data_IF_879123555824
#
_entry.id   IF_879123555824
#
_cell.length_a   1.000
_cell.length_b   1.000
_cell.length_c   1.000
_cell.angle_alpha   90.00
_cell.angle_beta   90.00
_cell.angle_gamma   90.00
#
_symmetry.space_group_name_H-M   'P 1'
#
loop_
_entity.id
_entity.type
_entity.pdbx_description
1 polymer ?
#
# COMPACT_ATOMS: atom_id res chain seq x y z
N UNK A 1 -22.87 1.79 -0.57
CA UNK A 1 -21.27 1.09 0.01
C UNK A 1 -20.65 0.55 -0.91
N UNK A 2 -21.80 -0.32 -1.73
CA UNK A 2 -21.12 -1.29 -2.83
C UNK A 2 -20.18 -0.28 -4.03
N UNK A 3 -21.04 0.85 -4.26
CA UNK A 3 -20.47 1.53 -5.45
C UNK A 3 -19.16 2.34 -5.22
N UNK A 4 -19.18 2.79 -3.79
CA UNK A 4 -18.05 3.80 -3.33
C UNK A 4 -16.49 3.16 -3.30
N UNK A 5 -16.48 1.35 -2.90
CA UNK A 5 -15.55 0.20 -2.82
C UNK A 5 -15.36 0.37 -4.46
N UNK A 6 -16.07 0.25 -5.18
CA UNK A 6 -15.99 -0.31 -6.84
C UNK A 6 -15.06 1.30 -7.54
N UNK A 7 -15.79 2.48 -6.86
CA UNK A 7 -14.89 3.44 -7.63
C UNK A 7 -13.68 3.57 -7.05
N UNK A 8 -13.38 3.80 -6.05
CA UNK A 8 -12.06 3.44 -5.09
C UNK A 8 -10.95 2.55 -5.57
N UNK A 9 -11.20 1.23 -5.54
CA UNK A 9 -10.83 -0.04 -6.20
C UNK A 9 -10.47 0.78 -8.36
N UNK A 10 -11.03 1.03 -8.75
CA UNK A 10 -10.75 1.89 -10.23
C UNK A 10 -9.61 2.47 -10.43
N UNK A 11 -9.54 3.23 -9.25
CA UNK A 11 -8.83 4.89 -8.84
C UNK A 11 -7.65 4.70 -8.39
N UNK A 12 -7.48 3.42 -7.38
CA UNK A 12 -6.38 2.53 -6.94
C UNK A 12 -5.88 1.59 -8.22
N UNK A 13 -6.38 1.07 -9.05
CA UNK A 13 -5.72 0.38 -10.21
C UNK A 13 -5.31 1.35 -11.03
N UNK A 14 -5.97 2.38 -10.96
CA UNK A 14 -5.22 3.84 -11.93
C UNK A 14 -3.90 4.36 -11.53
N UNK A 15 -4.00 4.27 -10.27
CA UNK A 15 -3.02 4.86 -10.06
C UNK A 15 -1.45 3.80 -9.76
N UNK A 16 -1.48 2.57 -9.74
CA UNK A 16 -0.97 2.37 -10.01
C UNK A 16 -0.18 1.85 -11.45
N UNK A 17 -0.88 1.97 -12.73
CA UNK A 17 -0.85 2.22 -13.89
C UNK A 17 0.07 3.19 -13.88
N UNK A 18 -0.42 4.54 -13.32
CA UNK A 18 0.52 5.57 -13.56
C UNK A 18 1.57 5.71 -12.77
N UNK A 19 2.28 5.61 -12.10
CA UNK A 19 3.05 5.20 -10.74
C UNK A 19 4.31 4.08 -11.50
N UNK A 20 3.39 2.90 -11.75
CA UNK A 20 4.56 1.75 -12.63
C UNK A 20 4.91 2.50 -14.15
N UNK A 21 4.31 3.55 -14.75
CA UNK A 21 4.56 4.06 -15.76
C UNK A 21 5.67 5.59 -15.52
N UNK A 22 5.37 6.17 -14.30
CA UNK A 22 6.70 7.00 -13.96
C UNK A 22 7.95 5.91 -13.55
N UNK A 23 7.84 5.38 -12.73
CA UNK A 23 8.75 4.63 -12.53
C UNK A 23 9.69 3.94 -13.80
N UNK A 24 9.28 3.62 -14.92
CA UNK A 24 9.89 2.93 -16.05
C UNK A 24 10.64 4.04 -16.64
N UNK A 25 9.75 5.15 -16.80
CA UNK A 25 10.57 6.50 -17.44
C UNK A 25 11.53 7.41 -16.43
N UNK A 26 11.30 7.46 -15.61
CA UNK A 26 12.19 7.93 -14.48
C UNK A 26 13.76 7.23 -14.52
N UNK A 27 13.79 5.19 -14.53
CA UNK A 27 14.48 4.80 -14.80
C UNK A 27 15.43 4.52 -16.34
N UNK A 28 14.47 4.72 -17.57
CA UNK A 28 15.29 5.04 -18.36
C UNK A 28 15.94 6.27 -19.15
N UNK A 29 15.44 7.36 -18.11
CA UNK A 29 15.70 8.40 -18.46
C UNK A 29 17.11 9.08 -17.45
N UNK A 30 17.00 8.94 -16.48
CA UNK A 30 18.35 9.25 -14.99
C UNK A 30 18.66 8.50 -14.45
N UNK A 31 18.18 6.87 -15.00
CA UNK A 31 18.88 5.85 -14.52
C UNK A 31 17.91 5.36 -12.41
N UNK A 32 17.28 6.45 -12.04
CA UNK A 32 16.17 6.57 -10.78
C UNK A 32 15.42 5.19 -10.94
N UNK A 33 15.56 4.84 -9.84
CA UNK A 33 14.02 3.84 -9.10
C UNK A 33 13.75 4.40 -8.12
N UNK A 34 12.29 4.72 -8.00
CA UNK A 34 11.64 5.11 -7.25
C UNK A 34 10.44 3.55 -6.14
N UNK A 35 10.14 4.01 -5.38
CA UNK A 35 9.34 2.75 -4.20
C UNK A 35 8.01 3.15 -4.51
N UNK A 36 7.24 2.07 -5.51
CA UNK A 36 5.69 2.34 -6.02
C UNK A 36 5.31 1.86 -4.73
N UNK A 37 5.41 1.45 -3.55
CA UNK A 37 4.19 0.91 -2.89
C UNK A 37 4.52 1.69 -1.64
N UNK A 38 5.90 2.19 -1.36
CA UNK A 38 6.04 3.59 -0.20
C UNK A 38 5.24 4.97 -0.53
N UNK A 39 5.33 4.86 -1.87
CA UNK A 39 4.82 5.99 -2.70
C UNK A 39 3.18 5.95 -2.53
N UNK A 40 2.62 4.88 -2.79
CA UNK A 40 0.75 4.68 -2.14
C UNK A 40 0.92 5.19 -0.74
N UNK A 41 1.24 4.96 0.17
CA UNK A 41 1.08 5.07 1.63
C UNK A 41 1.79 6.67 1.99
N UNK A 42 2.73 6.65 2.02
CA UNK A 42 3.23 8.23 2.33
C UNK A 42 2.98 9.35 1.83
N UNK A 43 2.17 10.65 1.85
CA UNK A 43 1.87 11.51 1.29
C UNK A 43 2.96 12.47 1.14
N UNK A 44 4.44 12.53 1.69
CA UNK A 44 5.25 12.98 2.04
C UNK A 44 6.19 12.79 0.10
N UNK A 45 6.52 11.63 0.73
CA UNK A 45 7.67 10.86 -0.30
C UNK A 45 6.59 10.80 -1.65
N UNK A 46 4.84 11.03 -1.89
CA UNK A 46 4.27 11.32 -2.89
C UNK A 46 4.70 12.61 -3.48
N UNK A 47 4.87 13.82 -2.51
CA UNK A 47 4.90 14.93 -2.99
C UNK A 47 6.31 14.92 -3.60
N UNK A 48 7.19 14.72 -2.77
CA UNK A 48 9.04 14.66 -3.13
C UNK A 48 8.40 14.67 -4.66
N UNK A 49 7.89 13.33 -4.53
CA UNK A 49 8.24 12.13 -6.22
C UNK A 49 7.44 13.39 -7.14
N UNK A 50 6.24 13.89 -7.04
CA UNK A 50 5.77 15.13 -7.86
C UNK A 50 6.59 16.06 -8.41
N UNK A 51 6.85 16.89 -6.82
CA UNK A 51 7.87 17.61 -7.04
C UNK A 51 9.06 17.87 -7.86
N UNK A 52 9.76 16.42 -7.98
CA UNK A 52 11.06 16.21 -8.82
C UNK A 52 10.61 15.85 -10.32
N UNK A 53 9.39 15.26 -10.71
CA UNK A 53 8.47 14.91 -11.97
C UNK A 53 8.56 16.03 -12.68
N UNK A 54 8.28 17.33 -12.04
CA UNK A 54 7.81 18.64 -12.34
C UNK A 54 9.13 19.70 -12.71
N UNK A 55 10.08 19.15 -11.87
CA UNK A 55 11.60 19.81 -12.31
C UNK A 55 12.29 18.78 -13.96
N UNK A 56 11.81 17.61 -13.69
CA UNK A 56 12.47 16.93 -15.19
C UNK A 56 12.17 17.55 -16.56
N UNK A 57 13.17 17.61 -17.60
CA UNK A 57 12.93 17.54 -18.76
C UNK A 57 12.26 17.06 -19.73
N UNK A 58 11.65 15.67 -19.31
CA UNK A 58 10.65 14.92 -19.75
C UNK A 58 9.08 15.01 -19.59
N UNK A 59 8.85 15.72 -21.24
CA UNK A 59 7.36 16.01 -21.00
C UNK A 59 6.63 14.82 -20.39
N UNK A 60 6.84 13.54 -20.78
CA UNK A 60 6.17 12.41 -20.84
C UNK A 60 6.19 12.67 -18.69
N UNK A 61 7.47 12.78 -18.83
CA UNK A 61 7.44 12.73 -16.98
C UNK A 61 7.02 13.54 -16.20
N UNK A 62 6.82 15.10 -16.77
CA UNK A 62 5.66 16.26 -16.12
C UNK A 62 3.82 15.37 -16.38
N UNK A 63 3.91 15.15 -17.98
CA UNK A 63 2.15 14.89 -17.44
C UNK A 63 1.97 13.56 -16.84
N UNK A 64 2.98 12.29 -16.88
CA UNK A 64 2.68 11.26 -15.51
C UNK A 64 2.46 12.17 -13.88
N UNK A 65 3.26 13.53 -13.74
CA UNK A 65 2.82 13.86 -12.57
C UNK A 65 1.98 14.48 -12.23
N UNK A 66 1.71 15.24 -13.43
CA UNK A 66 0.29 16.21 -13.37
C UNK A 66 -0.97 15.11 -13.06
N UNK A 67 -1.30 13.91 -13.92
CA UNK A 67 -1.59 12.86 -13.54
C UNK A 67 -1.89 12.34 -11.92
N UNK A 68 -0.36 11.81 -11.87
CA UNK A 68 -0.59 11.04 -10.37
C UNK A 68 -1.21 12.31 -9.60
N UNK A 69 -0.37 13.41 -9.58
CA UNK A 69 -1.35 14.81 -8.45
C UNK A 69 -2.38 14.85 -8.37
N UNK A 70 -3.01 14.78 -9.54
CA UNK A 70 -4.58 14.64 -9.60
C UNK A 70 -5.04 13.55 -8.89
N UNK A 71 -4.57 12.20 -8.95
CA UNK A 71 -5.81 11.45 -8.27
C UNK A 71 -4.69 10.93 -6.65
N UNK A 72 -3.44 10.92 -6.40
CA UNK A 72 -3.81 11.44 -5.23
C UNK A 72 -3.98 12.65 -4.32
N UNK A 73 -3.92 13.66 -4.79
CA UNK A 73 -4.39 14.98 -3.91
C UNK A 73 -5.70 15.69 -4.96
N UNK A 74 -6.42 15.43 -5.27
CA UNK A 74 -7.35 16.28 -6.56
C UNK A 74 -8.25 16.03 -5.47
N UNK A 75 -9.47 16.61 -5.58
CA UNK A 75 -10.67 17.06 -4.48
C UNK A 75 -11.23 15.38 -4.19
N UNK A 76 -11.22 14.13 -5.03
CA UNK A 76 -11.40 12.95 -4.88
C UNK A 76 -10.50 11.96 -4.86
N UNK A 77 -9.13 12.62 -3.89
CA UNK A 77 -8.21 11.76 -4.44
C UNK A 77 -8.07 10.86 -3.20
N UNK A 78 -6.73 9.71 -2.97
CA UNK A 78 -6.70 8.48 -2.90
C UNK A 78 -6.02 9.04 -0.99
N UNK A 79 -5.32 10.40 -1.09
CA UNK A 79 -5.11 10.68 0.21
C UNK A 79 -6.00 11.86 0.89
N UNK A 80 -6.96 12.28 -0.02
CA UNK A 80 -8.21 13.23 0.70
C UNK A 80 -9.47 12.32 1.57
N UNK A 81 -9.24 11.19 1.04
CA UNK A 81 -10.12 10.14 1.06
C UNK A 81 -9.87 9.09 2.10
N UNK A 82 -8.85 9.19 2.45
CA UNK A 82 -8.13 8.32 4.07
C UNK A 82 -8.87 8.80 5.09
N UNK A 83 -9.99 7.82 5.41
CA UNK A 83 -10.47 8.47 6.37
C UNK A 83 -9.95 7.85 7.33
N UNK A 84 -10.37 8.68 8.87
CA UNK A 84 -9.25 8.24 9.74
C UNK A 84 -9.85 7.08 10.27
N UNK A 85 -8.91 6.12 10.27
CA UNK A 85 -8.95 5.31 10.70
C UNK A 85 -9.10 4.95 12.42
N UNK A 86 -10.66 4.65 12.67
CA UNK A 86 -10.90 4.56 14.09
C UNK A 86 -10.22 4.29 15.21
N UNK A 87 -9.96 4.79 15.90
CA UNK A 87 -8.90 4.97 17.29
C UNK A 87 -8.80 3.87 17.40
N UNK A 88 -7.81 2.72 18.12
CA UNK A 88 -8.16 1.47 18.66
C UNK A 88 -8.67 1.36 19.49
N UNK A 89 -9.09 1.94 20.65
CA UNK A 89 -9.65 2.34 21.57
C UNK A 89 -11.12 2.46 21.85
N UNK A 90 -11.85 3.14 19.93
CA UNK A 90 -12.92 2.73 20.29
C UNK A 90 -13.38 1.83 20.01
N UNK A 91 -12.68 0.70 19.53
CA UNK A 91 -12.82 -0.81 18.81
C UNK A 91 -13.00 -1.53 20.41
N UNK A 92 -12.02 -0.77 21.16
CA UNK A 92 -12.08 -1.96 22.76
C UNK A 92 -13.33 -1.70 23.63
N UNK A 93 -13.95 -0.39 22.74
CA UNK A 93 -15.13 -0.21 23.78
C UNK A 93 -16.44 -0.75 23.52
N UNK A 94 -16.58 -1.43 22.20
CA UNK A 94 -17.73 -1.90 21.57
C UNK A 94 -17.80 -3.51 22.58
N UNK A 95 -19.03 -3.68 22.94
CA UNK A 95 -19.16 -4.84 24.24
C UNK A 95 -19.23 -5.87 23.10
N UNK A 96 -18.04 -6.79 23.42
CA UNK A 96 -18.03 -8.27 22.77
C UNK A 96 -19.74 -8.71 22.30
N UNK A 97 -20.13 -8.84 21.04
CA UNK A 97 -21.50 -9.71 20.86
C UNK A 97 -21.65 -10.75 21.94
N UNK A 98 -22.42 -11.03 22.66
CA UNK A 98 -22.01 -12.80 23.66
C UNK A 98 -21.88 -13.63 22.74
N UNK A 99 -20.91 -14.54 23.25
CA UNK A 99 -20.69 -16.13 22.68
C UNK A 99 -21.82 -16.61 22.60
N UNK A 100 -21.88 -17.28 21.46
CA UNK A 100 -23.11 -18.12 21.22
C UNK A 100 -22.65 -19.71 22.00
N UNK A 101 -23.58 -19.70 22.99
CA UNK A 101 -23.06 -20.79 23.93
C UNK A 101 -22.40 -21.96 23.08
N UNK A 102 -21.46 -22.59 24.12
CA UNK A 102 -20.41 -23.76 24.08
C UNK A 102 -21.35 -25.19 24.17
N UNK A 103 -21.38 -26.01 22.93
CA UNK A 103 -22.06 -27.56 23.37
C UNK A 103 -20.17 -28.03 23.66
N UNK A 104 -19.57 -28.75 24.85
CA UNK A 104 -18.71 -28.92 25.29
C UNK A 104 -18.85 -30.43 25.20
N UNK A 105 -17.73 -31.27 24.52
CA UNK A 105 -17.53 -32.36 25.18
C UNK A 105 -15.80 -32.22 25.38
N UNK A 106 -15.50 -33.86 25.96
CA UNK A 106 -14.02 -33.55 26.49
C UNK A 106 -13.41 -34.80 26.30
N UNK A 107 -11.88 -34.38 25.82
CA UNK A 107 -11.02 -35.49 25.84
C UNK A 107 -10.11 -35.87 24.19
N UNK A 108 -8.76 -36.24 24.52
CA UNK A 108 -7.81 -35.61 25.19
C UNK A 108 -6.27 -35.16 24.35
N UNK A 109 -5.50 -34.35 24.40
CA UNK A 109 -4.16 -34.53 24.42
C UNK A 109 -3.47 -34.48 23.39
N UNK A 110 -2.31 -33.56 22.61
CA UNK A 110 -1.76 -33.56 21.82
C UNK A 110 -0.49 -34.02 20.89
N UNK A 111 -0.96 -35.30 19.96
CA UNK A 111 0.41 -35.34 19.46
C UNK A 111 0.70 -34.24 18.25
N UNK A 112 2.18 -34.40 17.76
CA UNK A 112 2.89 -33.14 17.67
C UNK A 112 3.48 -33.49 16.24
N UNK A 113 3.12 -32.57 15.48
CA UNK A 113 3.74 -32.66 13.77
C UNK A 113 5.20 -32.14 13.83
N UNK A 114 5.96 -33.31 13.74
CA UNK A 114 7.44 -32.68 13.10
C UNK A 114 7.22 -32.29 12.35
N UNK A 115 7.59 -30.52 12.01
CA UNK A 115 8.14 -30.19 10.76
C UNK A 115 9.52 -29.60 10.73
N UNK A 116 10.24 -30.50 9.32
CA UNK A 116 11.50 -29.78 9.53
C UNK A 116 11.86 -28.94 8.98
N UNK A 117 12.82 -28.40 9.18
CA UNK A 117 13.42 -26.84 8.63
C UNK A 117 14.50 -27.23 7.05
N UNK A 118 13.38 -26.52 6.27
CA UNK A 118 15.05 -25.65 6.22
C UNK A 118 14.37 -24.16 5.40
N UNK A 119 15.01 -23.44 6.04
CA UNK A 119 15.74 -22.23 4.91
C UNK A 119 16.71 -21.32 6.19
N UNK A 120 17.56 -21.60 6.44
CA UNK A 120 18.63 -20.22 6.80
C UNK A 120 19.60 -20.32 5.98
N UNK A 121 19.20 -19.49 4.21
CA UNK A 121 19.92 -19.10 3.14
C UNK A 121 20.27 -17.73 3.13
N UNK A 122 21.46 -17.22 4.21
CA UNK A 122 22.30 -16.74 3.64
C UNK A 122 22.43 -15.34 3.35
N UNK A 123 22.34 -14.20 4.06
CA UNK A 123 22.38 -12.97 3.75
C UNK A 123 24.00 -12.93 3.63
N UNK A 124 24.70 -12.15 2.41
CA UNK A 124 25.49 -12.00 2.29
C UNK A 124 25.08 -11.23 1.25
N UNK A 125 25.61 -9.78 1.70
CA UNK A 125 25.53 -8.23 1.05
C UNK A 125 26.90 -7.80 1.59
N UNK A 126 28.28 -7.98 1.07
CA UNK A 126 29.70 -7.23 1.34
C UNK A 126 29.22 -6.37 0.35
N UNK A 127 28.98 -4.95 0.53
CA UNK A 127 29.48 -3.85 0.46
C UNK A 127 30.19 -3.67 -0.23
N UNK A 128 31.19 -3.30 -1.07
CA UNK A 128 32.16 -2.88 -1.78
C UNK A 128 32.54 -1.80 -2.49
#
# INVERSE_FOLDING_TARGET
>A
MTEEHHSRAALETHAFALMGRLHVNLRRQSGRIIDIEYMRIDPAYCRYLLKMASLSTSEEVQELGQKLQEVFFGAEGLFVRTEPRQPLLTRLQEPAAAPVAAAAAPGPAPAAPETGDPVDRGYIGRLR
#
